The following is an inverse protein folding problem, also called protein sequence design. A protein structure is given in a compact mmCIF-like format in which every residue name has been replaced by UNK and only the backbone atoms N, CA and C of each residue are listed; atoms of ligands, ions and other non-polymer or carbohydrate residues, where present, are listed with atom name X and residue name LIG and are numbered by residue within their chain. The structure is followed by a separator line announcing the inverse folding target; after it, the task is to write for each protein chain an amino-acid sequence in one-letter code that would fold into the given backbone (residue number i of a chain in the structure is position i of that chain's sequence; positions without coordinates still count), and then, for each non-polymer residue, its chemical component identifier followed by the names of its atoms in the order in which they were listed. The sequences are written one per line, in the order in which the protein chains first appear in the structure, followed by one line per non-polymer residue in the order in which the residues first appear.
data_IF_654457493513
#
_entry.id   IF_654457493513
#
_cell.length_a   1.000
_cell.length_b   1.000
_cell.length_c   1.000
_cell.angle_alpha   90.00
_cell.angle_beta   90.00
_cell.angle_gamma   90.00
#
_symmetry.space_group_name_H-M   'P 1'
#
loop_
_entity.id
_entity.type
_entity.pdbx_description
1 polymer ?
#
# COMPACT_ATOMS: atom_id res chain seq x y z
N UNK A 1 19.31 -4.87 -59.67
CA UNK A 1 20.62 -5.54 -59.38
C UNK A 1 20.79 -6.26 -57.91
N UNK A 2 21.01 -7.15 -57.44
CA UNK A 2 21.02 -8.41 -56.01
C UNK A 2 22.30 -8.68 -56.13
N UNK A 3 23.11 -8.39 -54.80
CA UNK A 3 23.98 -8.78 -54.70
C UNK A 3 23.77 -10.31 -53.29
N UNK A 4 24.56 -11.13 -53.48
CA UNK A 4 24.71 -11.80 -53.19
C UNK A 4 25.70 -12.15 -51.59
N UNK A 5 25.46 -11.98 -50.40
CA UNK A 5 26.78 -13.87 -50.27
C UNK A 5 25.68 -14.41 -49.08
N UNK A 6 25.44 -15.76 -48.87
CA UNK A 6 26.28 -16.45 -48.92
C UNK A 6 26.60 -16.93 -47.65
N UNK A 7 25.86 -17.60 -46.43
CA UNK A 7 25.97 -19.32 -46.04
C UNK A 7 27.53 -19.52 -44.65
N UNK A 8 26.65 -20.30 -43.93
CA UNK A 8 25.98 -20.94 -43.21
C UNK A 8 27.40 -21.91 -42.54
N UNK A 9 27.02 -21.96 -41.27
CA UNK A 9 27.60 -23.49 -40.27
C UNK A 9 27.48 -23.51 -39.44
N UNK A 10 26.88 -25.13 -39.72
CA UNK A 10 26.22 -25.78 -38.68
C UNK A 10 27.62 -25.75 -37.65
N UNK A 11 27.50 -26.42 -36.03
CA UNK A 11 27.44 -27.40 -35.57
C UNK A 11 27.09 -27.84 -34.32
N UNK A 12 26.81 -29.16 -34.03
CA UNK A 12 25.95 -29.47 -33.20
C UNK A 12 27.20 -30.21 -32.39
N UNK A 13 26.68 -31.50 -31.10
CA UNK A 13 27.02 -32.53 -30.46
C UNK A 13 27.78 -31.51 -29.58
N UNK A 14 27.92 -32.10 -27.87
CA UNK A 14 27.42 -33.62 -27.66
C UNK A 14 27.24 -33.36 -25.99
N UNK A 15 26.47 -34.19 -25.42
CA UNK A 15 26.25 -34.14 -24.00
C UNK A 15 27.21 -35.23 -23.47
N UNK A 16 27.84 -35.16 -21.71
CA UNK A 16 27.80 -35.90 -21.06
C UNK A 16 27.52 -35.86 -19.60
N UNK A 17 26.40 -37.07 -19.04
CA UNK A 17 26.27 -37.25 -18.61
C UNK A 17 27.37 -37.71 -17.26
N UNK A 18 27.35 -37.98 -16.00
CA UNK A 18 27.75 -39.18 -15.33
C UNK A 18 28.31 -38.23 -13.75
N UNK A 19 28.20 -38.51 -12.55
CA UNK A 19 27.14 -39.83 -12.39
C UNK A 19 27.61 -39.63 -10.37
N UNK A 20 26.62 -39.78 -9.45
CA UNK A 20 27.00 -40.49 -8.09
C UNK A 20 27.79 -39.52 -7.28
N UNK A 21 27.50 -39.53 -5.76
CA UNK A 21 26.73 -40.14 -5.08
C UNK A 21 27.05 -39.69 -3.18
N UNK A 22 26.29 -39.85 -2.75
CA UNK A 22 25.69 -40.27 -1.25
C UNK A 22 25.53 -38.88 -0.40
N UNK A 23 24.25 -39.25 0.18
CA UNK A 23 24.29 -38.57 1.47
C UNK A 23 24.62 -39.50 2.68
N UNK A 24 25.30 -38.49 4.12
CA UNK A 24 24.41 -39.36 5.06
C UNK A 24 23.05 -38.26 5.84
N UNK A 25 22.36 -38.87 6.09
CA UNK A 25 20.83 -38.82 6.99
C UNK A 25 21.29 -38.48 8.56
N UNK A 26 21.28 -37.67 9.14
CA UNK A 26 21.06 -37.74 10.66
C UNK A 26 20.30 -36.29 10.93
N UNK A 27 18.98 -36.50 11.98
CA UNK A 27 18.37 -36.00 12.68
C UNK A 27 18.42 -37.03 14.01
N UNK A 28 18.33 -36.32 15.02
CA UNK A 28 17.78 -35.28 15.58
C UNK A 28 18.40 -35.19 17.41
N UNK A 29 18.74 -33.85 17.83
CA UNK A 29 18.33 -33.95 19.82
C UNK A 29 18.19 -32.27 19.54
N UNK A 30 17.69 -31.88 20.58
CA UNK A 30 17.31 -31.59 21.78
C UNK A 30 18.42 -30.87 22.37
N UNK A 31 18.27 -30.10 23.46
CA UNK A 31 17.15 -29.32 24.59
C UNK A 31 17.26 -28.44 25.00
N UNK A 32 16.38 -27.55 25.78
CA UNK A 32 16.11 -27.96 26.80
C UNK A 32 14.79 -27.02 27.26
N UNK A 33 13.64 -27.79 27.46
CA UNK A 33 12.96 -27.35 28.59
C UNK A 33 12.63 -28.92 29.38
N UNK A 34 13.33 -29.78 30.26
CA UNK A 34 12.86 -30.53 31.17
C UNK A 34 12.94 -29.45 32.60
N UNK A 35 12.41 -29.95 33.55
CA UNK A 35 11.27 -30.98 33.78
C UNK A 35 10.92 -30.60 35.22
N UNK A 36 10.05 -30.56 35.92
CA UNK A 36 9.24 -32.00 36.66
C UNK A 36 8.31 -31.94 37.71
N UNK A 37 7.12 -32.48 37.73
CA UNK A 37 6.70 -34.02 37.76
C UNK A 37 6.05 -33.36 39.52
N UNK A 38 5.00 -33.70 39.66
CA UNK A 38 4.55 -35.20 39.80
C UNK A 38 3.50 -35.32 40.14
N UNK A 39 1.87 -35.75 39.97
CA UNK A 39 1.61 -37.00 40.52
C UNK A 39 0.21 -36.78 41.45
N UNK A 40 -0.57 -37.72 41.09
CA UNK A 40 -1.49 -39.01 41.84
C UNK A 40 -3.26 -38.04 41.96
N UNK A 41 -3.82 -38.59 41.49
CA UNK A 41 -5.04 -39.90 41.89
C UNK A 41 -6.11 -39.13 42.90
N UNK A 42 -7.32 -39.56 42.09
CA UNK A 42 -8.36 -40.34 42.75
C UNK A 42 -9.40 -39.15 43.21
N UNK A 43 -10.89 -39.11 43.14
CA UNK A 43 -12.33 -39.63 43.78
C UNK A 43 -12.77 -37.99 43.70
N UNK A 44 -13.96 -37.91 42.95
CA UNK A 44 -14.99 -37.52 43.68
C UNK A 44 -15.70 -36.33 44.04
N UNK A 45 -16.98 -36.49 43.15
CA UNK A 45 -17.90 -35.62 43.80
C UNK A 45 -18.36 -34.05 43.71
N UNK A 46 -19.42 -33.93 43.20
CA UNK A 46 -20.69 -32.78 43.63
C UNK A 46 -20.65 -31.77 42.94
N UNK A 47 -21.71 -31.25 42.35
CA UNK A 47 -22.40 -30.11 42.31
C UNK A 47 -21.91 -29.20 42.82
N UNK A 48 -22.02 -27.92 42.11
CA UNK A 48 -22.18 -26.50 42.22
C UNK A 48 -23.36 -26.34 41.99
N UNK A 49 -24.19 -25.20 42.98
CA UNK A 49 -25.38 -25.24 43.15
C UNK A 49 -25.74 -23.49 42.53
N UNK A 50 -27.13 -23.26 42.40
CA UNK A 50 -26.99 -22.12 42.35
C UNK A 50 -27.46 -20.96 43.72
N UNK A 51 -27.57 -19.97 43.61
CA UNK A 51 -28.60 -18.98 44.07
C UNK A 51 -27.80 -17.33 44.19
N UNK A 52 -28.42 -16.27 43.76
CA UNK A 52 -29.22 -14.86 44.07
C UNK A 52 -27.91 -14.28 44.73
N UNK A 53 -27.47 -13.09 44.25
CA UNK A 53 -28.21 -11.64 44.48
C UNK A 53 -27.53 -11.07 45.92
N UNK A 54 -26.48 -10.07 45.75
CA UNK A 54 -26.69 -9.13 46.46
C UNK A 54 -26.04 -7.73 45.78
N UNK A 55 -26.65 -6.65 45.82
CA UNK A 55 -26.71 -5.15 45.39
C UNK A 55 -25.38 -4.45 46.38
N UNK A 56 -24.99 -3.51 45.12
CA UNK A 56 -24.15 -2.40 45.39
C UNK A 56 -24.27 -1.35 44.66
N UNK A 57 -24.09 -0.14 45.12
CA UNK A 57 -23.98 1.02 44.30
C UNK A 57 -22.30 1.56 44.30
N UNK A 58 -22.08 1.71 43.41
CA UNK A 58 -20.89 2.78 42.86
C UNK A 58 -21.44 3.89 41.67
N UNK A 59 -21.78 5.11 42.35
CA UNK A 59 -21.75 6.03 41.03
C UNK A 59 -20.64 6.15 40.86
N UNK A 60 -19.81 6.53 39.58
CA UNK A 60 -18.75 6.77 38.81
C UNK A 60 -19.27 7.57 37.17
N UNK A 61 -18.58 8.77 37.36
CA UNK A 61 -19.10 9.83 36.15
C UNK A 61 -18.41 9.31 35.04
N UNK A 62 -19.67 9.18 34.22
CA UNK A 62 -18.97 8.83 32.58
C UNK A 62 -18.78 10.48 32.15
N UNK A 63 -17.57 10.65 32.10
CA UNK A 63 -17.48 11.91 31.51
C UNK A 63 -17.54 11.95 29.97
N UNK A 64 -18.23 11.53 29.22
CA UNK A 64 -18.57 11.92 27.67
C UNK A 64 -18.20 13.05 27.14
N UNK A 65 -16.84 13.41 27.14
CA UNK A 65 -16.79 14.40 26.41
C UNK A 65 -17.28 14.42 24.66
N UNK A 66 -18.21 14.84 24.43
CA UNK A 66 -18.76 15.01 23.08
C UNK A 66 -18.12 15.65 22.30
N UNK A 67 -17.64 15.42 21.57
CA UNK A 67 -16.96 15.81 20.22
C UNK A 67 -17.61 16.99 19.67
N UNK A 68 -17.46 17.96 19.36
CA UNK A 68 -18.59 19.27 18.85
C UNK A 68 -18.27 18.86 17.39
N UNK A 69 -20.02 18.50 16.91
CA UNK A 69 -20.56 18.13 16.10
C UNK A 69 -20.54 19.52 15.10
N UNK A 70 -19.96 19.82 14.25
CA UNK A 70 -20.32 20.84 13.17
C UNK A 70 -18.79 21.66 12.87
N UNK A 71 -18.01 21.01 12.18
CA UNK A 71 -16.99 21.98 11.57
C UNK A 71 -17.31 21.75 9.83
N UNK A 72 -18.13 22.58 9.91
CA UNK A 72 -18.62 22.97 7.80
C UNK A 72 -17.24 22.71 7.25
N UNK A 73 -17.09 21.62 6.69
CA UNK A 73 -15.74 21.24 5.67
C UNK A 73 -15.76 22.38 4.60
N UNK A 74 -14.34 23.51 5.16
CA UNK A 74 -14.41 24.60 3.96
C UNK A 74 -14.54 23.96 2.70
N UNK A 75 -14.43 23.94 1.77
CA UNK A 75 -14.68 23.46 0.14
C UNK A 75 -13.27 23.72 0.03
N UNK A 76 -12.18 23.20 -1.12
CA UNK A 76 -10.97 23.47 -0.90
C UNK A 76 -10.97 24.47 -2.11
N UNK A 77 -12.36 24.36 -3.00
CA UNK A 77 -12.49 25.97 -4.12
C UNK A 77 -12.82 26.89 -3.43
N UNK A 78 -12.93 27.23 -1.88
CA UNK A 78 -13.55 28.19 -1.27
C UNK A 78 -12.47 28.72 -0.49
N UNK A 79 -10.99 28.53 -0.28
CA UNK A 79 -9.95 29.12 0.20
C UNK A 79 -9.63 30.21 -1.01
N UNK A 80 -8.40 31.24 -0.23
CA UNK A 80 -7.79 31.74 -1.00
C UNK A 80 -6.91 31.26 -1.89
N UNK A 81 -6.87 32.22 -2.99
CA UNK A 81 -5.99 31.85 -4.37
C UNK A 81 -4.56 31.16 -3.99
N UNK A 82 -3.71 31.82 -2.83
CA UNK A 82 -2.75 32.13 -2.35
C UNK A 82 -2.53 30.69 -1.29
N UNK A 83 -3.55 30.00 -0.69
CA UNK A 83 -3.44 28.80 0.07
C UNK A 83 -3.69 27.57 -0.94
N UNK A 84 -4.75 28.02 -1.90
CA UNK A 84 -4.57 26.64 -2.82
C UNK A 84 -3.09 26.09 -3.63
N UNK A 85 -2.54 27.52 -4.77
CA UNK A 85 -1.19 27.33 -4.51
C UNK A 85 -0.42 26.73 -3.68
N UNK A 86 -0.28 27.23 -2.26
CA UNK A 86 0.35 26.77 -1.80
C UNK A 86 0.43 25.29 -1.75
N UNK A 87 -0.96 24.75 -1.39
CA UNK A 87 -1.30 23.54 -1.06
C UNK A 87 -0.79 22.68 -2.02
N UNK A 88 -1.37 22.93 -3.39
CA UNK A 88 -1.29 22.81 -4.66
C UNK A 88 0.22 22.07 -5.25
N UNK A 89 1.29 23.48 -4.81
CA UNK A 89 2.73 22.91 -4.74
C UNK A 89 3.47 22.04 -3.60
N UNK A 90 2.90 21.77 -2.55
CA UNK A 90 3.15 20.91 -1.55
C UNK A 90 2.74 19.83 -2.03
N UNK A 91 2.04 19.21 -2.40
CA UNK A 91 1.40 18.12 -3.20
C UNK A 91 2.35 17.82 -4.20
N UNK A 92 2.65 18.84 -5.27
CA UNK A 92 3.01 18.24 -6.23
C UNK A 92 5.03 18.20 -6.08
N UNK A 93 5.62 18.88 -4.58
CA UNK A 93 6.39 18.31 -4.32
C UNK A 93 7.06 16.84 -3.92
N UNK A 94 5.39 15.99 -3.83
CA UNK A 94 6.00 14.34 -4.00
C UNK A 94 6.15 13.88 -5.05
N UNK A 95 6.23 14.28 -6.15
CA UNK A 95 7.00 14.22 -7.75
C UNK A 95 8.74 15.23 -7.70
N UNK A 96 9.05 14.74 -8.78
CA UNK A 96 10.23 15.13 -9.37
C UNK A 96 9.33 16.03 -10.26
N UNK A 97 9.74 17.57 -10.52
CA UNK A 97 9.65 18.38 -11.92
C UNK A 97 9.63 18.10 -12.38
N UNK A 98 10.67 17.28 -13.24
CA UNK A 98 11.45 16.72 -14.31
C UNK A 98 10.63 15.76 -15.15
N UNK A 99 9.66 15.21 -14.10
CA UNK A 99 9.30 13.97 -15.32
C UNK A 99 8.08 14.47 -16.33
N UNK A 100 7.93 13.60 -16.69
CA UNK A 100 6.42 13.88 -17.55
C UNK A 100 5.37 13.80 -16.68
N UNK A 101 4.35 14.96 -17.64
CA UNK A 101 3.54 15.51 -16.69
C UNK A 101 2.26 14.15 -16.06
N UNK A 102 2.18 13.20 -17.14
CA UNK A 102 1.46 11.98 -16.24
C UNK A 102 2.10 11.57 -15.34
N UNK A 103 2.90 10.97 -15.62
CA UNK A 103 3.91 10.37 -14.16
C UNK A 103 3.87 11.01 -12.96
N UNK A 104 3.98 12.06 -12.90
CA UNK A 104 3.63 13.27 -12.24
C UNK A 104 2.06 13.21 -11.22
N UNK A 105 1.44 13.92 -12.27
CA UNK A 105 0.25 12.80 -11.86
C UNK A 105 -0.37 11.67 -11.26
N UNK A 106 0.54 10.83 -11.45
CA UNK A 106 0.38 9.51 -11.00
C UNK A 106 1.35 9.23 -10.10
N UNK A 107 2.17 9.80 -9.59
CA UNK A 107 2.78 9.80 -8.28
C UNK A 107 2.28 10.51 -7.02
N UNK A 108 1.17 12.00 -7.65
CA UNK A 108 0.21 12.37 -7.06
C UNK A 108 -0.81 11.81 -6.64
N UNK A 109 -1.16 10.73 -6.90
CA UNK A 109 -2.31 9.67 -6.50
C UNK A 109 -2.07 8.92 -5.68
N UNK A 110 -0.81 8.57 -6.23
CA UNK A 110 0.10 7.01 -4.48
C UNK A 110 0.36 7.65 -3.68
N UNK A 111 0.42 9.46 -3.89
CA UNK A 111 0.99 9.93 -2.57
C UNK A 111 -0.23 10.05 -1.35
N UNK A 112 -1.34 10.76 -2.38
CA UNK A 112 -2.86 10.56 -1.77
C UNK A 112 -3.46 8.92 -1.26
N UNK A 113 -3.18 8.06 -2.07
CA UNK A 113 -3.77 6.93 -1.35
C UNK A 113 -3.13 7.14 -0.08
N UNK A 114 -1.66 6.68 -0.14
CA UNK A 114 -0.64 6.68 0.96
C UNK A 114 -1.62 7.90 2.23
N UNK A 115 -1.14 8.07 1.67
CA UNK A 115 -1.50 9.82 3.22
C UNK A 115 -2.56 9.88 3.67
N UNK A 116 -3.83 8.99 3.38
CA UNK A 116 -4.86 8.23 4.16
C UNK A 116 -4.64 7.49 5.51
N UNK A 117 -5.12 8.44 6.62
CA UNK A 117 -4.72 7.67 8.47
C UNK A 117 -2.61 7.71 7.95
N UNK A 118 -2.07 8.52 7.16
CA UNK A 118 -0.66 8.81 7.43
C UNK A 118 -0.30 9.98 7.65
N UNK A 119 1.24 10.05 8.30
CA UNK A 119 1.90 11.84 8.72
C UNK A 119 2.43 12.06 7.35
N UNK A 120 2.65 12.68 6.65
CA UNK A 120 3.35 13.40 5.61
C UNK A 120 5.13 12.26 5.39
N UNK A 121 5.36 13.04 6.51
CA UNK A 121 6.60 12.45 6.68
C UNK A 121 6.94 10.95 5.99
N UNK A 122 6.05 10.17 6.70
CA UNK A 122 5.80 8.65 6.28
C UNK A 122 5.45 8.34 4.91
N UNK A 123 5.02 9.06 4.14
CA UNK A 123 4.15 8.91 3.06
C UNK A 123 5.63 9.14 2.41
N UNK A 124 6.37 10.83 2.44
CA UNK A 124 7.70 10.97 1.71
C UNK A 124 8.57 9.73 1.63
N UNK A 125 8.63 9.41 2.76
CA UNK A 125 9.38 7.96 3.00
C UNK A 125 8.83 7.25 2.17
N UNK A 126 7.80 6.65 2.11
CA UNK A 126 7.11 5.58 1.62
C UNK A 126 7.43 5.96 -0.46
N UNK A 127 7.20 7.37 -0.37
CA UNK A 127 7.45 7.65 -2.33
C UNK A 127 8.93 7.13 -2.65
N UNK A 128 9.83 7.27 -1.75
CA UNK A 128 11.57 7.30 -1.61
C UNK A 128 11.62 5.57 -2.12
N UNK A 129 11.03 4.95 -0.80
CA UNK A 129 11.24 3.57 -1.20
C UNK A 129 10.94 2.65 -2.02
N UNK A 130 9.41 3.35 -2.62
CA UNK A 130 8.58 2.94 -3.63
C UNK A 130 9.62 3.12 -5.10
N UNK A 131 10.27 4.44 -4.99
CA UNK A 131 10.72 4.28 -6.82
C UNK A 131 12.29 3.78 -6.11
N UNK A 132 13.13 3.63 -4.82
CA UNK A 132 14.04 2.64 -5.02
C UNK A 132 14.24 1.05 -5.40
N UNK A 133 12.93 1.01 -4.95
CA UNK A 133 12.41 -0.95 -4.99
C UNK A 133 12.78 -0.47 -7.33
N UNK A 134 11.69 0.40 -7.43
CA UNK A 134 12.07 0.40 -9.11
C UNK A 134 13.21 1.34 -10.32
N UNK A 135 14.60 1.13 -8.95
CA UNK A 135 15.64 1.45 -9.41
C UNK A 135 15.74 2.79 -10.23
N UNK A 136 14.66 3.27 -10.20
CA UNK A 136 14.58 5.28 -10.56
C UNK A 136 13.63 5.54 -10.76
N UNK A 137 12.45 5.46 -10.90
CA UNK A 137 11.54 5.91 -10.74
C UNK A 137 9.80 4.64 -11.25
N UNK A 138 8.82 5.20 -10.96
CA UNK A 138 7.45 4.00 -11.19
C UNK A 138 6.63 4.67 -11.63
N UNK A 139 5.91 3.85 -12.65
CA UNK A 139 4.83 4.16 -13.49
C UNK A 139 3.28 3.01 -13.38
N UNK A 140 2.67 3.41 -13.88
CA UNK A 140 1.18 2.92 -13.19
C UNK A 140 1.14 1.60 -13.80
N UNK A 141 2.17 1.48 -15.21
CA UNK A 141 2.21 -0.07 -15.49
C UNK A 141 2.94 -0.98 -14.62
N UNK A 142 4.15 -0.50 -14.21
CA UNK A 142 5.13 -1.40 -12.90
C UNK A 142 4.29 -1.47 -11.70
N UNK A 143 3.20 -0.68 -11.25
CA UNK A 143 2.73 -1.04 -10.16
C UNK A 143 1.42 -1.24 -9.96
N UNK A 144 0.77 -1.76 -11.24
CA UNK A 144 -0.37 -2.65 -11.72
C UNK A 144 0.16 -4.07 -11.79
N UNK A 145 1.65 -4.54 -12.55
CA UNK A 145 2.06 -5.66 -12.54
C UNK A 145 2.93 -5.95 -11.34
N UNK A 146 3.17 -5.33 -9.98
CA UNK A 146 3.72 -5.49 -9.08
C UNK A 146 3.18 -6.52 -8.02
N UNK A 147 3.66 -7.54 -7.47
CA UNK A 147 2.92 -8.02 -6.16
C UNK A 147 2.48 -7.41 -5.11
N UNK A 148 1.29 -7.68 -4.66
CA UNK A 148 0.81 -7.12 -3.39
C UNK A 148 2.00 -7.42 -2.53
N UNK A 149 2.59 -8.55 -2.16
CA UNK A 149 3.63 -8.60 -1.03
C UNK A 149 5.04 -7.84 -1.06
N UNK A 150 5.04 -7.57 -2.16
CA UNK A 150 6.48 -7.06 -2.50
C UNK A 150 6.42 -5.12 -2.33
N UNK A 151 4.97 -5.28 -2.90
CA UNK A 151 4.91 -3.48 -2.47
C UNK A 151 4.69 -2.98 -0.88
N UNK A 152 3.83 -4.03 0.13
CA UNK A 152 3.22 -4.20 1.06
C UNK A 152 4.45 -3.80 2.29
N UNK A 153 5.70 -5.08 1.65
CA UNK A 153 7.11 -5.40 2.19
C UNK A 153 7.50 -3.82 2.14
N UNK A 154 8.08 -2.88 1.08
CA UNK A 154 8.14 -2.18 0.81
C UNK A 154 7.76 -0.63 1.57
N UNK A 155 6.50 -0.58 1.64
CA UNK A 155 5.77 0.40 2.33
C UNK A 155 4.96 0.07 4.13
N UNK A 156 5.92 -1.07 4.16
CA UNK A 156 5.69 -2.33 5.60
C UNK A 156 5.62 -1.05 7.22
N UNK A 157 6.23 0.04 6.65
CA UNK A 157 6.50 0.84 7.91
C UNK A 157 5.01 2.06 8.10
N UNK A 158 4.33 1.89 7.05
CA UNK A 158 3.39 2.95 6.72
C UNK A 158 2.18 1.74 7.22
N UNK A 159 0.89 2.79 7.99
CA UNK A 159 -0.08 1.89 8.19
C UNK A 159 -0.73 1.43 7.92
N UNK A 160 -1.62 -0.11 7.88
CA UNK A 160 -2.18 -1.10 7.00
C UNK A 160 -1.82 -1.03 5.75
N UNK A 161 0.18 -1.57 5.74
CA UNK A 161 0.57 -1.51 4.19
C UNK A 161 -0.21 -2.52 3.30
N UNK A 162 -0.56 -3.57 4.05
CA UNK A 162 -1.55 -4.90 3.17
C UNK A 162 -2.39 -4.12 2.18
N UNK A 163 -3.55 -3.89 2.79
CA UNK A 163 -4.91 -2.70 2.77
C UNK A 163 -4.49 -1.79 1.68
N UNK A 164 -3.04 -0.89 1.59
CA UNK A 164 -3.01 0.12 0.79
C UNK A 164 -1.86 -0.61 -0.23
N UNK A 165 -0.85 -1.53 -0.52
CA UNK A 165 -0.61 -2.05 -1.55
C UNK A 165 -1.68 -2.88 -2.63
N UNK A 166 -2.86 -3.62 -1.91
CA UNK A 166 -3.86 -4.17 -2.74
C UNK A 166 -4.40 -2.64 -2.95
N UNK A 167 -4.71 -2.06 -2.57
CA UNK A 167 -5.51 -0.36 -3.10
C UNK A 167 -4.76 -0.58 -4.80
N UNK A 168 -3.41 -0.42 -4.21
CA UNK A 168 -2.30 0.75 -5.24
C UNK A 168 -2.41 -0.28 -6.33
N UNK A 169 -2.55 -1.46 -6.18
CA UNK A 169 -2.30 -2.33 -7.00
C UNK A 169 -3.58 -2.35 -8.31
N UNK A 170 -4.84 -2.63 -7.38
CA UNK A 170 -6.12 -2.59 -8.19
C UNK A 170 -6.40 -1.25 -8.85
N UNK A 171 -6.13 -0.09 -8.05
CA UNK A 171 -6.37 1.21 -8.56
C UNK A 171 -5.74 1.78 -9.76
N UNK A 172 -4.24 0.91 -10.04
CA UNK A 172 -3.25 1.18 -11.23
C UNK A 172 -3.87 0.47 -11.88
N UNK A 173 -4.22 -1.11 -11.66
CA UNK A 173 -5.51 -1.73 -12.97
C UNK A 173 -6.67 -0.90 -13.69
N UNK A 174 -7.25 -0.46 -12.46
CA UNK A 174 -8.00 -0.01 -12.98
C UNK A 174 -7.83 1.12 -14.00
N UNK A 175 -6.77 2.19 -13.55
CA UNK A 175 -6.23 3.55 -14.81
C UNK A 175 -5.58 3.31 -15.63
N UNK A 176 -4.97 1.71 -15.70
CA UNK A 176 -4.32 1.40 -17.26
C UNK A 176 -5.49 1.22 -18.12
N UNK A 177 -6.56 0.66 -17.25
CA UNK A 177 -8.00 -0.13 -18.23
C UNK A 177 -8.72 0.53 -18.55
N UNK A 178 -9.14 1.57 -17.60
CA UNK A 178 -10.30 2.58 -18.25
C UNK A 178 -9.90 3.60 -19.04
N UNK A 179 -8.65 4.32 -18.10
CA UNK A 179 -7.79 5.66 -18.99
C UNK A 179 -6.25 5.42 -19.82
N UNK A 180 -6.17 4.30 -20.11
CA UNK A 180 -4.88 3.96 -20.50
C UNK A 180 -3.48 4.22 -20.38
N UNK A 181 -3.82 4.18 -18.61
CA UNK A 181 -2.52 4.81 -17.94
C UNK A 181 -2.57 6.01 -17.43
N UNK A 182 -3.80 7.35 -18.03
CA UNK A 182 -3.44 8.50 -17.17
C UNK A 182 -4.64 8.53 -16.25
N UNK A 183 -4.12 9.18 -14.89
CA UNK A 183 -5.01 9.51 -14.09
C UNK A 183 -6.01 10.62 -14.58
N UNK A 184 -7.68 10.29 -14.48
CA UNK A 184 -8.51 11.07 -14.63
C UNK A 184 -8.80 12.44 -14.13
N UNK A 185 -8.75 13.82 -14.72
CA UNK A 185 -9.82 14.62 -13.76
C UNK A 185 -10.69 15.10 -13.30
N UNK A 186 -11.83 14.18 -14.10
CA UNK A 186 -13.41 14.63 -13.10
C UNK A 186 -13.62 13.40 -12.21
N UNK A 187 -14.11 14.37 -10.75
CA UNK A 187 -14.56 13.66 -9.50
C UNK A 187 -15.16 12.46 -10.17
N UNK A 188 -16.07 11.92 -11.02
CA UNK A 188 -16.89 11.04 -11.05
C UNK A 188 -16.17 9.95 -11.96
N UNK A 189 -15.08 10.02 -12.46
CA UNK A 189 -14.13 9.09 -12.95
C UNK A 189 -13.60 8.84 -12.02
N UNK A 190 -12.76 9.84 -11.12
CA UNK A 190 -11.86 9.40 -9.75
C UNK A 190 -11.84 8.67 -8.99
N UNK A 191 -13.80 8.44 -8.78
CA UNK A 191 -14.60 7.49 -7.85
C UNK A 191 -14.75 6.32 -8.23
N UNK A 192 -14.68 6.17 -9.43
CA UNK A 192 -14.57 4.78 -9.83
C UNK A 192 -13.42 4.19 -9.76
N UNK A 193 -12.16 4.70 -9.74
CA UNK A 193 -11.17 3.95 -9.23
C UNK A 193 -10.91 3.29 -7.99
N UNK A 194 -10.69 1.94 -7.91
CA UNK A 194 -10.43 1.56 -6.22
C UNK A 194 -10.26 2.17 -5.49
N UNK A 195 -10.82 2.40 -4.27
CA UNK A 195 -10.43 2.74 -3.16
C UNK A 195 -10.97 4.43 -2.81
N UNK A 196 -10.97 5.25 -3.97
CA UNK A 196 -11.11 6.17 -4.05
C UNK A 196 -12.67 6.43 -3.37
N UNK A 197 -12.45 7.52 -2.49
CA UNK A 197 -13.75 7.95 -1.52
C UNK A 197 -14.29 9.27 -2.62
N UNK A 198 -15.21 9.70 -2.04
CA UNK A 198 -16.10 10.83 -2.73
C UNK A 198 -14.81 12.50 -2.41
N UNK A 199 -14.35 12.53 -0.80
CA UNK A 199 -13.78 13.36 -0.68
C UNK A 199 -12.59 13.47 -1.03
N UNK A 200 -11.95 12.36 -1.52
CA UNK A 200 -10.37 11.79 -2.01
C UNK A 200 -10.36 12.62 -3.28
N UNK A 201 -11.73 12.02 -3.94
CA UNK A 201 -11.65 12.21 -5.43
C UNK A 201 -11.93 13.85 -5.64
N UNK A 202 -12.87 14.76 -4.62
CA UNK A 202 -12.65 16.39 -4.54
C UNK A 202 -11.38 16.99 -5.04
N UNK A 203 -10.62 16.64 -3.50
CA UNK A 203 -9.56 16.57 -3.46
C UNK A 203 -8.32 17.05 -5.05
N UNK A 204 -8.73 15.76 -5.50
CA UNK A 204 -7.61 15.37 -6.44
C UNK A 204 -8.02 16.08 -7.70
N UNK A 205 -9.36 15.89 -7.85
CA UNK A 205 -9.92 16.70 -8.95
C UNK A 205 -9.44 18.51 -9.17
N UNK A 206 -8.87 19.05 -7.51
CA UNK A 206 -8.42 20.33 -7.58
C UNK A 206 -6.87 20.01 -7.92
N UNK A 207 -6.22 19.49 -7.27
CA UNK A 207 -4.67 19.60 -7.41
C UNK A 207 -3.97 18.37 -8.41
N UNK A 208 -5.20 17.51 -8.96
CA UNK A 208 -4.29 16.98 -9.50
C UNK A 208 -4.65 17.21 -11.44
N UNK A 209 -5.04 18.02 -11.90
CA UNK A 209 -5.40 18.88 -13.27
C UNK A 209 -4.21 19.35 -13.57
N UNK A 210 -4.47 19.17 -15.10
CA UNK A 210 -3.02 18.99 -15.74
C UNK A 210 -2.69 20.69 -16.13
N UNK A 211 -3.50 21.64 -16.54
CA UNK A 211 -3.37 22.81 -15.95
C UNK A 211 -2.94 23.15 -15.00
N UNK A 212 -2.63 22.54 -13.55
CA UNK A 212 -2.17 22.47 -12.57
C UNK A 212 -0.69 22.75 -12.53
N UNK A 213 0.09 22.28 -13.59
CA UNK A 213 1.34 21.90 -13.87
C UNK A 213 1.86 23.00 -14.78
N UNK A 214 1.07 23.81 -15.93
CA UNK A 214 1.40 24.71 -16.72
C UNK A 214 1.74 25.89 -16.55
N UNK A 215 2.10 26.28 -15.26
CA UNK A 215 2.07 27.98 -14.52
C UNK A 215 3.64 27.95 -14.60
N UNK A 216 4.58 26.73 -14.59
CA UNK A 216 6.21 27.02 -14.41
C UNK A 216 6.67 27.54 -15.28
#
# INVERSE_FOLDING_TARGET
QPQKDSCNQNNKLEENETTTSLLPRVSPNKRTWESCTSNDNTTIKRNLPSSKSIKSTATSKTKSKTKPENSEEIPFTSLPIEQQIKIRTKWQNFSNPNHPIEIRRFHLWVAAKLHVRAHETIVTKAMVAIRAFFSSDFTVQQIAEAKQEEIAQVISFVNMPNSKAKHLIRGSLDIVKDWGGDVPEKVEDLMKITGIGPKLAEILSVVNRRDAYSSS
#
